data_IF_641720571369
#
_entry.id   IF_641720571369
#
_cell.length_a   1.000
_cell.length_b   1.000
_cell.length_c   1.000
_cell.angle_alpha   90.00
_cell.angle_beta   90.00
_cell.angle_gamma   90.00
#
_symmetry.space_group_name_H-M   'P 1'
#
loop_
_entity.id
_entity.type
_entity.pdbx_description
1 polymer ?
#
# COMPACT_ATOMS: atom_id res chain seq x y z
N UNK A 1 -35.33 -10.29 -4.80
CA UNK A 1 -34.04 -10.71 -5.39
C UNK A 1 -33.11 -9.90 -4.31
N UNK A 2 -31.94 -10.38 -4.08
CA UNK A 2 -30.46 -9.98 -3.92
C UNK A 2 -30.04 -8.61 -4.65
N UNK A 3 -29.83 -7.60 -4.17
CA UNK A 3 -29.09 -6.50 -4.94
C UNK A 3 -28.24 -6.57 -5.84
N UNK A 4 -27.73 -6.95 -7.00
CA UNK A 4 -26.28 -7.28 -7.78
C UNK A 4 -25.36 -5.88 -6.44
N UNK A 5 -24.04 -7.06 -6.42
CA UNK A 5 -22.81 -5.97 -6.19
C UNK A 5 -22.21 -4.88 -7.02
N UNK A 6 -22.55 -3.87 -6.78
CA UNK A 6 -22.34 -2.51 -7.79
C UNK A 6 -20.44 -2.00 -7.19
N UNK A 7 -19.41 -1.82 -8.09
CA UNK A 7 -18.09 -0.98 -7.84
C UNK A 7 -18.57 0.75 -8.17
N UNK A 8 -18.66 1.30 -8.06
CA UNK A 8 -18.12 2.73 -8.46
C UNK A 8 -16.12 2.95 -8.44
N UNK A 9 -15.73 3.08 -9.42
CA UNK A 9 -14.40 3.69 -9.72
C UNK A 9 -14.37 4.68 -9.82
N UNK A 10 -13.39 5.48 -8.98
CA UNK A 10 -13.27 6.79 -9.44
C UNK A 10 -11.53 7.05 -9.74
N UNK A 11 -11.47 7.52 -10.55
CA UNK A 11 -9.90 7.58 -11.41
C UNK A 11 -10.17 9.43 -11.75
N UNK A 12 -8.80 9.38 -11.52
CA UNK A 12 -8.30 10.90 -11.74
C UNK A 12 -7.75 11.22 -13.29
N UNK A 13 -6.67 9.72 -13.50
CA UNK A 13 -6.57 9.26 -14.83
C UNK A 13 -7.36 9.70 -16.15
N UNK A 14 -7.09 10.18 -17.08
CA UNK A 14 -8.12 10.31 -18.63
C UNK A 14 -8.58 8.78 -18.80
N UNK A 15 -7.47 7.98 -18.45
CA UNK A 15 -8.26 6.30 -18.49
C UNK A 15 -8.11 5.56 -17.69
N UNK A 16 -9.19 4.67 -16.84
CA UNK A 16 -9.22 4.24 -15.64
C UNK A 16 -8.40 2.77 -15.85
N UNK A 17 -7.17 2.46 -15.05
CA UNK A 17 -6.47 1.43 -14.97
C UNK A 17 -7.73 0.45 -15.63
N UNK A 18 -7.28 -0.25 -16.32
CA UNK A 18 -7.77 -1.62 -17.11
C UNK A 18 -7.52 -2.99 -16.31
N UNK A 19 -6.16 -2.56 -15.12
CA UNK A 19 -6.12 -3.72 -14.71
C UNK A 19 -7.18 -3.88 -12.96
N UNK A 20 -6.91 -2.73 -12.44
CA UNK A 20 -8.42 -2.65 -11.78
C UNK A 20 -9.48 -3.11 -11.87
N UNK A 21 -10.02 -2.72 -12.83
CA UNK A 21 -10.90 -2.83 -13.55
C UNK A 21 -11.46 -5.12 -14.00
N UNK A 22 -10.80 -5.54 -14.11
CA UNK A 22 -10.30 -6.67 -14.61
C UNK A 22 -10.42 -7.27 -13.05
N UNK A 23 -9.74 -7.03 -12.37
CA UNK A 23 -10.19 -7.30 -10.59
C UNK A 23 -11.19 -6.83 -10.03
N UNK A 24 -11.58 -6.01 -10.13
CA UNK A 24 -13.18 -6.22 -9.59
C UNK A 24 -14.05 -6.80 -10.23
N UNK A 25 -13.79 -6.89 -11.49
CA UNK A 25 -14.96 -8.13 -12.21
C UNK A 25 -15.01 -9.66 -11.53
N UNK A 26 -12.95 -9.63 -11.47
CA UNK A 26 -12.79 -11.52 -10.89
C UNK A 26 -12.93 -11.19 -9.37
N UNK A 27 -13.43 -10.07 -8.75
CA UNK A 27 -13.31 -10.03 -7.09
C UNK A 27 -14.86 -10.07 -6.93
N UNK A 28 -16.08 -10.11 -8.01
CA UNK A 28 -17.55 -10.14 -7.48
C UNK A 28 -18.47 -8.95 -7.65
N UNK A 29 -17.71 -7.78 -8.60
CA UNK A 29 -18.28 -6.44 -8.60
C UNK A 29 -19.03 -7.48 -10.36
N UNK A 30 -20.76 -7.24 -9.92
CA UNK A 30 -21.39 -7.81 -10.79
C UNK A 30 -21.44 -6.36 -11.56
N UNK A 31 -21.54 -5.11 -11.11
CA UNK A 31 -21.78 -3.85 -12.29
C UNK A 31 -20.70 -3.19 -12.07
N UNK A 32 -19.53 -2.60 -12.88
CA UNK A 32 -18.83 -1.78 -12.54
C UNK A 32 -19.16 -0.40 -13.20
N UNK A 33 -19.07 0.81 -12.58
CA UNK A 33 -18.88 1.99 -13.02
C UNK A 33 -17.83 3.01 -12.83
N UNK A 34 -17.29 2.29 -13.96
CA UNK A 34 -15.67 3.38 -14.00
C UNK A 34 -15.99 4.77 -14.44
N UNK A 35 -15.47 5.54 -13.53
CA UNK A 35 -15.50 6.72 -14.23
C UNK A 35 -13.63 7.77 -14.34
N UNK A 36 -13.84 7.78 -15.19
CA UNK A 36 -12.32 8.22 -15.91
C UNK A 36 -12.35 10.20 -15.51
N UNK A 37 -11.14 10.55 -15.51
CA UNK A 37 -10.77 11.90 -14.99
C UNK A 37 -11.76 12.69 -13.93
N UNK A 38 -11.84 11.92 -12.80
CA UNK A 38 -12.61 12.67 -11.84
C UNK A 38 -11.87 13.60 -11.30
N UNK A 39 -13.06 14.54 -11.19
CA UNK A 39 -12.35 15.91 -10.12
C UNK A 39 -13.35 15.96 -9.02
N UNK A 40 -12.97 16.90 -8.01
CA UNK A 40 -13.12 17.17 -6.66
C UNK A 40 -15.03 17.56 -6.65
N UNK A 41 -15.07 18.21 -7.94
CA UNK A 41 -16.60 19.58 -7.71
C UNK A 41 -17.37 18.12 -8.43
N UNK A 42 -17.14 16.92 -9.08
CA UNK A 42 -17.68 15.70 -9.59
C UNK A 42 -18.05 15.21 -8.32
N UNK A 43 -17.21 14.86 -7.26
CA UNK A 43 -17.46 13.21 -6.08
C UNK A 43 -18.74 13.23 -5.40
N UNK A 44 -19.22 14.77 -5.37
CA UNK A 44 -20.17 14.53 -4.28
C UNK A 44 -21.80 13.94 -4.63
N UNK A 45 -21.88 14.65 -6.21
CA UNK A 45 -23.06 13.55 -7.30
C UNK A 45 -22.58 12.45 -7.64
N UNK A 46 -21.53 12.28 -7.71
CA UNK A 46 -21.18 10.57 -7.51
C UNK A 46 -21.69 9.73 -6.66
N UNK A 47 -21.23 10.23 -5.59
CA UNK A 47 -21.24 9.57 -4.43
C UNK A 47 -22.42 9.56 -3.58
N UNK A 48 -23.52 11.22 -3.90
CA UNK A 48 -24.94 10.86 -3.61
C UNK A 48 -25.55 9.72 -5.02
N UNK A 49 -25.56 9.78 -5.89
CA UNK A 49 -25.63 8.46 -6.68
C UNK A 49 -25.97 7.16 -6.29
N UNK A 50 -24.84 7.11 -5.11
CA UNK A 50 -24.42 5.50 -4.41
C UNK A 50 -25.47 5.41 -3.14
N UNK A 51 -25.13 6.58 -2.55
CA UNK A 51 -25.90 6.49 -1.18
C UNK A 51 -27.68 6.94 -1.24
N UNK A 52 -28.23 7.29 -2.16
CA UNK A 52 -29.52 7.44 -2.12
C UNK A 52 -30.39 6.43 -3.38
N UNK A 53 -29.59 5.75 -3.77
CA UNK A 53 -30.38 4.77 -4.44
C UNK A 53 -31.22 3.21 -4.16
N UNK A 54 -30.36 3.14 -3.03
CA UNK A 54 -30.54 1.89 -2.07
C UNK A 54 -31.21 2.53 -0.67
N UNK A 55 -31.93 1.55 -0.48
CA UNK A 55 -31.97 1.45 1.47
C UNK A 55 -31.12 1.21 1.94
N UNK A 56 -30.27 1.55 3.16
CA UNK A 56 -29.14 1.26 3.92
C UNK A 56 -28.97 0.03 3.96
N UNK A 57 -29.96 -0.69 4.20
CA UNK A 57 -29.64 -2.76 4.38
C UNK A 57 -29.15 -3.25 3.40
N UNK A 58 -29.30 -2.16 1.84
CA UNK A 58 -29.01 -3.13 0.57
C UNK A 58 -27.61 -2.28 0.41
N UNK A 59 -26.78 -0.89 0.82
CA UNK A 59 -25.74 -0.28 0.83
C UNK A 59 -24.74 -1.09 0.76
N UNK A 60 -24.57 -2.40 1.64
CA UNK A 60 -23.49 -3.08 2.08
C UNK A 60 -23.32 -3.84 -0.08
N UNK A 61 -23.97 -3.68 -0.56
CA UNK A 61 -24.03 -4.06 -2.41
C UNK A 61 -23.53 -2.72 -2.96
N UNK A 62 -23.57 -1.73 -2.41
CA UNK A 62 -22.89 -0.90 -3.06
C UNK A 62 -21.42 -0.60 -2.47
N UNK A 63 -20.13 -0.24 -3.22
CA UNK A 63 -18.58 -0.03 -2.90
C UNK A 63 -18.34 0.88 -3.87
N UNK A 64 -17.04 2.11 -3.76
CA UNK A 64 -16.86 2.88 -4.03
C UNK A 64 -15.03 2.75 -3.98
N UNK A 65 -14.33 2.89 -5.17
CA UNK A 65 -13.09 2.25 -5.17
C UNK A 65 -12.07 3.42 -6.16
N UNK A 66 -11.03 3.98 -5.33
CA UNK A 66 -10.13 5.34 -5.85
C UNK A 66 -8.87 4.88 -6.20
N UNK A 67 -8.95 5.08 -7.58
CA UNK A 67 -7.36 4.43 -8.29
C UNK A 67 -7.20 5.93 -8.52
N UNK A 68 -6.36 5.43 -9.67
CA UNK A 68 -5.37 6.24 -10.63
C UNK A 68 -3.95 6.16 -10.47
N UNK A 69 -3.27 7.29 -11.11
CA UNK A 69 -1.30 7.04 -10.97
C UNK A 69 -0.87 8.29 -9.99
N UNK A 70 -1.97 9.45 -9.90
CA UNK A 70 -1.74 10.13 -8.50
C UNK A 70 -1.98 10.23 -7.37
N UNK A 71 -1.57 9.59 -6.43
CA UNK A 71 -1.77 9.26 -5.17
C UNK A 71 -2.14 10.31 -4.28
N UNK A 72 -1.72 11.47 -4.97
CA UNK A 72 -2.08 12.19 -3.54
C UNK A 72 -3.28 13.39 -4.58
N UNK A 73 -3.60 13.34 -5.73
CA UNK A 73 -5.05 13.10 -5.83
C UNK A 73 -5.92 12.04 -5.49
N UNK A 74 -5.76 11.36 -5.54
CA UNK A 74 -6.77 9.58 -5.34
C UNK A 74 -6.96 10.26 -3.83
N UNK A 75 -5.75 10.84 -2.84
CA UNK A 75 -6.36 10.41 -1.34
C UNK A 75 -6.89 11.75 -1.70
N UNK A 76 -6.84 13.02 -2.37
CA UNK A 76 -7.97 14.38 -1.88
C UNK A 76 -9.33 13.90 -2.78
N UNK A 77 -9.31 12.75 -3.76
CA UNK A 77 -10.79 12.28 -3.73
C UNK A 77 -11.37 11.33 -2.83
N UNK A 78 -10.86 10.63 -2.71
CA UNK A 78 -11.22 9.70 -1.36
C UNK A 78 -11.81 10.49 -0.01
N UNK A 79 -11.05 11.63 0.63
CA UNK A 79 -11.44 12.26 1.57
C UNK A 79 -13.13 13.24 0.95
N UNK A 80 -13.15 13.79 -0.36
CA UNK A 80 -14.33 14.25 -1.02
C UNK A 80 -15.26 13.23 -0.49
N UNK A 81 -15.26 11.64 -0.93
CA UNK A 81 -15.38 10.70 -0.69
C UNK A 81 -16.54 10.46 0.44
N UNK A 82 -16.05 10.60 1.58
CA UNK A 82 -15.65 10.03 2.53
C UNK A 82 -17.06 11.78 3.51
N UNK A 83 -16.48 12.77 3.16
CA UNK A 83 -17.17 14.12 3.03
C UNK A 83 -19.00 13.99 2.47
N UNK A 84 -19.04 13.41 1.30
CA UNK A 84 -19.98 13.55 0.78
C UNK A 84 -20.99 12.20 1.38
N UNK A 85 -20.84 11.44 2.39
CA UNK A 85 -21.66 10.49 2.79
C UNK A 85 -22.38 11.08 4.25
N UNK A 86 -22.98 10.52 4.93
CA UNK A 86 -24.15 10.73 5.30
C UNK A 86 -24.45 9.67 6.68
N UNK A 87 -23.22 9.29 7.25
CA UNK A 87 -23.24 7.93 8.46
C UNK A 87 -24.41 8.05 9.06
N UNK A 88 -24.67 9.20 9.82
CA UNK A 88 -25.92 9.50 10.68
C UNK A 88 -26.68 8.71 10.66
N UNK A 89 -27.48 8.98 8.97
CA UNK A 89 -28.71 8.14 8.71
C UNK A 89 -28.46 6.90 7.90
N UNK A 90 -26.95 5.93 8.16
CA UNK A 90 -26.53 5.08 7.74
C UNK A 90 -26.40 5.27 6.18
N UNK A 91 -26.47 5.85 5.71
CA UNK A 91 -26.31 6.63 3.81
C UNK A 91 -24.89 6.37 3.70
N UNK A 92 -24.01 5.30 3.94
CA UNK A 92 -23.09 5.22 3.42
C UNK A 92 -22.74 3.82 2.98
N UNK A 93 -21.13 3.93 2.02
CA UNK A 93 -20.89 2.72 1.04
C UNK A 93 -19.28 2.45 1.88
N UNK A 94 -19.09 1.05 1.46
CA UNK A 94 -17.28 0.99 1.97
C UNK A 94 -17.02 1.56 0.78
N UNK A 95 -15.41 1.66 0.75
CA UNK A 95 -14.59 2.18 0.29
C UNK A 95 -12.77 1.81 0.23
N UNK A 96 -12.38 1.88 -0.73
CA UNK A 96 -11.03 1.09 -0.86
C UNK A 96 -10.19 2.44 -1.88
N UNK A 97 -8.73 2.85 -1.26
CA UNK A 97 -7.91 4.10 -1.61
C UNK A 97 -6.86 2.51 -2.68
N UNK A 98 -6.26 2.59 -3.60
CA UNK A 98 -5.19 1.46 -4.17
C UNK A 98 -4.75 2.52 -5.28
N UNK A 99 -4.57 3.53 -5.16
CA UNK A 99 -4.01 4.78 -6.53
C UNK A 99 -2.64 3.58 -6.67
N UNK A 100 -2.18 4.17 -8.22
CA UNK A 100 -0.85 3.34 -8.51
C UNK A 100 -0.24 1.97 -7.95
N UNK A 101 -1.60 1.19 -7.43
CA UNK A 101 -1.50 -0.17 -6.05
C UNK A 101 -0.45 -0.08 -5.07
N UNK A 102 -0.32 0.88 -4.71
CA UNK A 102 0.43 1.54 -3.34
C UNK A 102 -0.18 0.74 -1.93
N UNK A 103 -1.10 1.04 -2.26
CA UNK A 103 -1.34 0.14 -0.53
C UNK A 103 -1.31 -1.36 -0.64
N UNK A 104 -1.78 -2.06 -2.05
CA UNK A 104 -1.24 -3.67 -1.78
C UNK A 104 -0.14 -3.82 -1.70
N UNK A 105 0.03 -3.18 -2.44
CA UNK A 105 1.82 -3.58 -2.72
C UNK A 105 2.71 -3.02 -1.60
N UNK A 106 2.38 -2.12 -0.37
CA UNK A 106 3.09 -2.17 0.47
C UNK A 106 2.75 -3.19 1.48
N UNK A 107 1.19 -3.42 1.88
CA UNK A 107 0.87 -4.52 2.49
C UNK A 107 1.55 -6.19 2.28
N UNK A 108 1.08 -6.34 1.24
CA UNK A 108 1.87 -7.61 0.37
C UNK A 108 3.39 -7.40 0.68
N UNK A 109 3.97 -6.56 0.29
CA UNK A 109 5.39 -6.72 0.72
C UNK A 109 5.73 -6.91 2.40
N UNK A 110 5.31 -6.25 2.85
CA UNK A 110 4.92 -6.56 4.61
C UNK A 110 4.54 -7.70 5.03
N UNK A 111 3.49 -8.75 4.65
CA UNK A 111 3.13 -10.05 4.79
C UNK A 111 4.47 -10.77 5.02
N UNK A 112 5.11 -10.41 3.44
CA UNK A 112 5.71 -11.51 3.19
C UNK A 112 7.32 -11.30 4.22
N UNK A 113 7.69 -10.43 4.60
CA UNK A 113 8.46 -10.33 5.29
C UNK A 113 8.20 -10.21 6.96
N UNK A 114 7.01 -10.34 7.18
CA UNK A 114 6.37 -10.88 8.56
C UNK A 114 6.51 -12.43 8.56
N UNK A 115 6.09 -13.27 7.29
CA UNK A 115 6.55 -14.62 7.55
C UNK A 115 7.64 -14.70 7.75
N UNK A 116 8.79 -14.12 7.95
CA UNK A 116 9.90 -14.85 8.20
C UNK A 116 10.58 -13.72 9.81
N UNK A 117 10.13 -12.84 9.79
CA UNK A 117 10.26 -11.96 10.90
C UNK A 117 9.38 -11.67 12.10
N UNK A 118 9.51 -11.30 13.37
CA UNK A 118 8.81 -10.60 14.12
C UNK A 118 8.57 -9.20 13.63
N UNK A 119 8.16 -8.80 13.28
CA UNK A 119 8.02 -7.26 13.09
C UNK A 119 8.02 -6.32 14.41
N UNK A 120 7.47 -6.71 15.44
CA UNK A 120 7.66 -5.95 16.69
C UNK A 120 9.42 -5.70 17.44
N UNK A 121 9.77 -7.03 17.03
CA UNK A 121 11.17 -7.15 17.32
C UNK A 121 12.14 -6.38 16.10
N UNK A 122 11.63 -6.49 15.24
CA UNK A 122 12.60 -6.05 13.80
C UNK A 122 12.91 -4.74 13.55
N UNK A 123 14.28 -3.82 13.52
CA UNK A 123 14.59 -2.91 12.65
C UNK A 123 14.40 -2.88 11.71
N UNK A 124 13.84 -1.93 10.66
CA UNK A 124 13.67 -2.06 9.65
C UNK A 124 14.24 -0.78 8.80
N UNK A 125 14.86 -0.98 7.82
CA UNK A 125 14.98 0.77 6.82
C UNK A 125 14.06 0.26 5.56
N UNK A 126 13.42 1.42 5.01
CA UNK A 126 12.61 1.79 4.28
C UNK A 126 13.60 2.80 3.02
N UNK A 127 14.29 2.32 1.88
CA UNK A 127 14.63 3.10 1.28
C UNK A 127 13.54 3.84 0.39
N UNK A 128 13.59 5.06 -0.31
CA UNK A 128 12.36 5.27 -0.93
C UNK A 128 11.50 5.58 0.10
N UNK A 129 11.64 6.31 1.29
CA UNK A 129 10.55 5.67 2.28
C UNK A 129 9.85 7.19 1.92
N UNK A 130 9.64 8.14 1.77
CA UNK A 130 8.91 9.15 1.06
C UNK A 130 7.96 9.39 -0.22
N UNK A 131 8.21 8.33 -1.05
CA UNK A 131 7.30 7.79 -2.29
C UNK A 131 5.91 7.18 -1.59
N UNK A 132 4.72 6.97 -2.44
CA UNK A 132 3.51 6.81 -2.10
C UNK A 132 3.70 5.34 -1.84
N UNK A 133 4.76 4.02 -1.94
CA UNK A 133 4.82 3.13 -1.87
C UNK A 133 5.44 2.67 -0.29
N UNK A 134 6.85 3.49 -0.62
CA UNK A 134 7.52 3.76 1.26
C UNK A 134 6.77 4.22 2.19
N UNK A 135 5.98 4.98 2.04
CA UNK A 135 5.66 5.82 2.92
C UNK A 135 4.22 4.77 4.30
N UNK A 136 4.02 4.01 2.96
CA UNK A 136 2.87 2.89 3.52
C UNK A 136 3.52 2.07 4.31
N UNK A 137 4.45 1.67 3.45
CA UNK A 137 5.46 0.36 3.95
C UNK A 137 5.81 0.64 5.51
N UNK A 138 6.25 2.03 5.68
CA UNK A 138 6.99 3.19 6.81
C UNK A 138 5.49 2.58 8.13
N UNK A 139 4.39 3.05 7.40
CA UNK A 139 3.14 3.29 8.34
C UNK A 139 2.68 2.23 9.03
N UNK A 140 2.60 0.88 7.69
CA UNK A 140 2.46 -0.42 8.35
C UNK A 140 3.31 -0.94 9.50
N UNK A 141 4.99 -1.00 8.91
CA UNK A 141 5.72 -1.35 9.95
C UNK A 141 5.84 -0.79 11.34
N UNK A 142 5.54 0.72 11.04
CA UNK A 142 5.59 1.33 12.44
C UNK A 142 4.35 0.92 13.36
N UNK A 143 3.34 0.72 12.47
CA UNK A 143 1.78 0.27 13.22
C UNK A 143 2.02 -1.25 13.93
N UNK A 144 2.59 -2.12 13.49
CA UNK A 144 3.44 -3.24 14.17
C UNK A 144 4.39 -3.25 14.95
N UNK A 145 4.66 -2.72 15.60
CA UNK A 145 5.44 -1.76 16.14
C UNK A 145 7.40 -2.13 16.43
N UNK A 146 7.59 -2.13 15.08
CA UNK A 146 8.69 -2.23 14.49
C UNK A 146 9.35 -0.80 14.23
N UNK A 147 10.73 -0.74 14.84
CA UNK A 147 11.50 0.48 14.76
C UNK A 147 12.32 0.36 13.32
N UNK A 148 11.27 1.72 12.68
CA UNK A 148 11.51 2.18 11.43
C UNK A 148 12.48 3.24 11.58
N UNK A 149 13.10 2.79 10.45
CA UNK A 149 14.23 4.37 9.51
C UNK A 149 13.87 4.53 8.58
N UNK A 150 13.42 5.19 8.14
CA UNK A 150 12.56 6.01 6.99
C UNK A 150 13.73 6.75 6.27
N UNK A 151 14.67 6.12 4.92
CA UNK A 151 15.53 6.43 4.26
C UNK A 151 14.89 7.71 2.73
N UNK A 152 15.75 9.01 2.78
CA UNK A 152 15.21 9.75 2.02
C UNK A 152 16.44 10.29 1.50
N UNK A 153 16.10 10.93 -0.23
CA UNK A 153 17.80 11.74 -0.21
C UNK A 153 17.21 13.48 0.58
N UNK A 154 16.15 13.60 0.75
CA UNK A 154 15.67 14.75 1.58
C UNK A 154 15.45 14.61 2.90
N UNK A 155 16.27 14.90 4.01
CA UNK A 155 15.55 15.01 5.50
C UNK A 155 14.62 15.53 5.94
N UNK A 156 14.20 16.76 5.34
CA UNK A 156 12.85 17.42 5.29
C UNK A 156 11.90 16.82 4.98
N UNK A 157 11.89 16.05 3.69
CA UNK A 157 10.82 15.72 2.96
C UNK A 157 10.67 14.16 4.12
N UNK A 158 11.63 13.47 4.81
CA UNK A 158 11.53 12.33 5.76
C UNK A 158 10.83 12.81 6.72
N UNK A 159 11.63 13.69 7.65
CA UNK A 159 10.71 14.32 8.76
C UNK A 159 9.32 14.79 8.47
N UNK A 160 8.58 15.09 7.57
CA UNK A 160 7.65 15.48 7.13
C UNK A 160 6.83 14.23 6.94
N UNK A 161 7.03 13.10 6.19
CA UNK A 161 6.15 11.96 6.54
C UNK A 161 6.23 11.17 7.80
N UNK A 162 7.49 11.11 8.26
CA UNK A 162 7.65 10.72 9.35
C UNK A 162 6.44 11.12 10.87
N UNK A 163 6.78 12.47 10.43
CA UNK A 163 5.18 12.92 11.37
C UNK A 163 4.06 12.83 11.24
N UNK A 164 3.34 12.58 9.44
CA UNK A 164 2.56 12.23 9.38
C UNK A 164 1.67 10.81 9.95
N UNK A 165 3.02 9.82 9.59
CA UNK A 165 2.62 8.60 10.79
C UNK A 165 2.50 8.44 11.62
N UNK A 166 3.74 9.29 12.32
CA UNK A 166 3.19 9.30 13.92
C UNK A 166 1.94 9.37 14.62
N UNK A 167 1.60 11.22 13.78
CA UNK A 167 -0.36 11.05 14.29
C UNK A 167 -1.14 10.36 13.45
N UNK A 168 -0.56 9.56 12.03
CA UNK A 168 -1.56 8.21 12.46
C UNK A 168 -1.97 7.11 13.00
N UNK A 169 -0.22 6.97 13.57
CA UNK A 169 -0.41 5.53 14.58
C UNK A 169 -0.63 5.94 15.95
N UNK A 170 -0.63 7.02 16.23
CA UNK A 170 -0.96 7.89 17.60
C UNK A 170 -0.14 7.12 18.55
N UNK A 171 -0.73 6.73 19.84
CA UNK A 171 0.18 5.52 20.80
C UNK A 171 -0.11 4.03 20.49
N UNK A 172 -0.41 3.69 19.27
CA UNK A 172 -0.59 2.29 18.49
C UNK A 172 0.70 1.52 17.84
N UNK A 173 1.93 2.61 17.88
CA UNK A 173 3.63 2.29 17.53
C UNK A 173 4.34 2.87 18.10
N UNK A 174 5.39 2.81 16.90
CA UNK A 174 6.49 3.91 16.81
C UNK A 174 6.81 4.49 15.57
N UNK A 175 6.92 5.69 16.13
CA UNK A 175 7.12 6.86 15.24
C UNK A 175 8.90 6.72 14.59
N UNK A 176 8.66 6.45 13.01
CA UNK A 176 9.41 6.22 12.19
C UNK A 176 10.87 7.44 12.38
N UNK A 177 12.30 7.16 12.25
CA UNK A 177 13.02 8.08 12.15
C UNK A 177 13.67 8.16 11.18
N UNK A 178 13.39 9.51 10.79
CA UNK A 178 13.60 10.05 9.51
C UNK A 178 15.30 10.31 9.45
N UNK A 179 16.01 9.21 8.20
CA UNK A 179 16.96 9.75 7.66
C UNK A 179 17.45 10.44 6.39
N UNK A 180 18.66 10.80 6.16
CA UNK A 180 19.19 11.22 4.92
C UNK A 180 20.05 10.07 4.47
N UNK A 181 19.99 9.46 2.91
CA UNK A 181 20.59 8.77 2.72
C UNK A 181 20.81 9.41 0.82
N UNK A 182 22.07 10.10 0.77
CA UNK A 182 22.74 10.42 -0.03
C UNK A 182 23.49 9.64 -1.30
N UNK A 183 24.75 8.92 0.17
CA UNK A 183 25.08 7.85 -0.86
C UNK A 183 25.11 6.35 -0.46
N UNK A 184 26.33 5.55 -0.93
CA UNK A 184 25.88 4.30 -0.89
C UNK A 184 26.51 3.91 0.67
N UNK A 185 27.65 5.18 1.14
CA UNK A 185 28.12 4.38 2.80
C UNK A 185 27.07 4.90 3.74
N UNK A 186 26.25 6.15 2.91
CA UNK A 186 25.24 6.73 4.33
C UNK A 186 24.14 5.22 4.26
N UNK A 187 23.69 4.98 2.90
CA UNK A 187 23.27 3.59 3.36
C UNK A 187 23.51 2.26 3.83
N UNK A 188 24.70 2.08 4.05
CA UNK A 188 25.65 1.08 4.71
C UNK A 188 25.28 0.96 5.90
N UNK A 189 25.70 2.37 6.61
CA UNK A 189 25.84 2.72 7.98
C UNK A 189 24.05 2.74 8.42
N UNK A 190 23.48 3.62 7.82
CA UNK A 190 21.85 3.48 7.52
C UNK A 190 21.29 2.09 7.85
N UNK A 191 22.08 0.60 7.77
CA UNK A 191 21.75 -0.32 6.98
C UNK A 191 22.36 -1.48 8.21
N UNK A 192 22.72 -0.49 8.92
CA UNK A 192 23.99 -1.43 10.27
C UNK A 192 22.70 -1.67 11.11
N UNK A 193 22.34 -2.79 12.06
CA UNK A 193 21.40 -3.47 12.92
C UNK A 193 20.31 -3.61 12.52
N UNK A 194 19.83 -3.72 10.94
CA UNK A 194 18.69 -3.88 10.53
C UNK A 194 18.39 -5.46 10.19
N UNK A 195 17.55 -5.88 10.48
CA UNK A 195 17.13 -7.20 9.72
C UNK A 195 16.10 -7.50 8.84
N UNK A 196 15.63 -6.21 8.58
CA UNK A 196 14.32 -5.79 7.45
C UNK A 196 14.97 -5.08 6.73
N UNK A 197 15.09 -4.98 5.35
CA UNK A 197 15.26 -3.75 4.71
C UNK A 197 14.12 -3.78 3.10
N UNK A 198 13.42 -2.79 2.83
CA UNK A 198 12.57 -2.72 2.05
C UNK A 198 13.03 -1.31 1.34
N UNK A 199 13.12 -1.45 -0.19
CA UNK A 199 13.56 -0.72 -1.92
C UNK A 199 12.35 -0.84 -2.17
N UNK A 200 12.08 1.17 -2.04
CA UNK A 200 11.03 1.18 -2.54
C UNK A 200 10.71 2.72 -3.47
N UNK A 201 12.28 2.90 -4.20
CA UNK A 201 12.38 3.69 -5.20
C UNK A 201 11.83 3.78 -6.26
N UNK A 202 11.94 5.11 -7.08
CA UNK A 202 11.19 5.22 -8.28
C UNK A 202 11.79 3.80 -9.46
N UNK A 203 11.59 4.06 -10.35
CA UNK A 203 11.80 3.21 -11.33
C UNK A 203 13.55 3.69 -11.91
N UNK A 204 14.56 3.10 -12.38
CA UNK A 204 15.60 3.57 -12.10
C UNK A 204 16.57 3.98 -11.16
N UNK A 205 15.80 3.87 -10.12
CA UNK A 205 16.81 4.27 -8.76
C UNK A 205 17.70 3.20 -8.42
N UNK A 206 18.71 3.36 -8.23
CA UNK A 206 19.74 2.56 -7.69
C UNK A 206 19.98 2.64 -6.17
N UNK A 207 20.54 1.43 -5.53
CA UNK A 207 20.88 1.71 -3.99
C UNK A 207 21.65 0.91 -3.78
N UNK A 208 22.45 -0.46 -3.71
CA UNK A 208 23.37 -1.18 -3.06
C UNK A 208 23.74 -2.45 -3.72
N UNK A 209 24.37 -3.69 -3.64
CA UNK A 209 24.76 -4.43 -3.85
C UNK A 209 24.31 -5.50 -2.94
N UNK A 210 22.99 -6.23 -2.85
CA UNK A 210 22.66 -7.66 -1.88
C UNK A 210 24.09 -7.95 -1.14
N UNK A 211 25.59 -8.95 -1.70
CA UNK A 211 26.17 -9.12 -1.50
C UNK A 211 26.81 -7.85 0.00
N UNK A 212 26.83 -6.96 -0.73
CA UNK A 212 27.05 -5.92 0.71
C UNK A 212 26.18 -5.25 1.67
N UNK A 213 25.23 -5.71 1.87
CA UNK A 213 24.20 -5.56 2.61
C UNK A 213 24.27 -6.86 3.25
N UNK A 214 24.44 -8.17 2.59
CA UNK A 214 25.14 -9.31 3.32
C UNK A 214 25.89 -9.48 4.52
N UNK A 215 26.83 -8.66 3.97
CA UNK A 215 28.73 -8.35 4.60
C UNK A 215 27.84 -7.77 6.11
N UNK A 216 27.38 -6.65 6.24
CA UNK A 216 26.92 -6.33 7.34
C UNK A 216 26.64 -6.86 8.89
N UNK A 217 26.25 -8.34 7.96
CA UNK A 217 25.45 -8.80 9.21
C UNK A 217 24.32 -8.97 9.94
N UNK A 218 23.48 -9.60 10.39
CA UNK A 218 22.08 -9.38 11.19
C UNK A 218 20.71 -9.09 9.88
N UNK A 219 20.97 -8.75 8.65
CA UNK A 219 19.90 -8.49 7.64
C UNK A 219 19.04 -9.93 7.34
N UNK A 220 18.25 -10.35 7.73
CA UNK A 220 17.21 -11.74 7.16
C UNK A 220 16.59 -11.75 6.10
N UNK A 221 15.58 -10.44 6.14
CA UNK A 221 14.58 -10.13 4.70
C UNK A 221 14.95 -8.74 3.70
N UNK A 222 15.27 -8.94 2.36
CA UNK A 222 15.65 -7.78 1.47
C UNK A 222 14.41 -7.65 0.51
N UNK A 223 13.64 -6.82 0.22
CA UNK A 223 12.27 -6.75 -0.90
C UNK A 223 12.85 -5.54 -1.59
N UNK A 224 12.78 -5.62 -2.79
CA UNK A 224 12.95 -4.76 -3.51
C UNK A 224 11.65 -4.66 -4.60
N UNK A 225 10.95 -3.37 -4.89
CA UNK A 225 9.94 -3.16 -5.18
C UNK A 225 10.20 -2.53 -6.53
N UNK A 226 10.88 -2.43 -6.97
CA UNK A 226 11.43 -2.12 -8.60
C UNK A 226 11.13 -3.29 -9.09
N UNK A 227 10.43 -3.14 -10.29
CA UNK A 227 10.19 -4.39 -11.03
C UNK A 227 10.96 -3.93 -12.46
N UNK A 228 11.22 -2.91 -12.69
CA UNK A 228 11.85 -2.20 -13.99
C UNK A 228 13.27 -1.98 -13.89
N UNK A 229 14.14 -2.35 -14.40
CA UNK A 229 15.62 -2.29 -14.95
C UNK A 229 16.06 -0.42 -14.85
N UNK A 230 17.08 -0.08 -13.85
CA UNK A 230 18.47 -0.89 -13.45
C UNK A 230 17.06 -0.93 -12.26
N UNK A 231 17.21 -2.32 -11.69
CA UNK A 231 16.91 -2.46 -10.34
C UNK A 231 17.03 -1.73 -8.96
N UNK A 232 16.53 -1.99 -7.95
CA UNK A 232 16.69 -0.93 -6.96
C UNK A 232 17.93 -1.73 -6.08
N UNK A 233 18.11 -3.08 -5.73
CA UNK A 233 18.90 -3.46 -5.04
C UNK A 233 19.90 -4.71 -6.41
N UNK A 234 20.74 -4.44 -6.75
CA UNK A 234 21.52 -5.01 -7.01
C UNK A 234 21.88 -6.70 -6.57
N UNK A 235 21.22 -7.91 -7.27
CA UNK A 235 21.09 -8.92 -7.28
C UNK A 235 19.56 -9.47 -6.82
N UNK A 236 18.91 -8.82 -6.21
CA UNK A 236 17.25 -9.25 -5.92
C UNK A 236 16.58 -9.08 -7.52
N UNK A 237 16.55 -10.23 -7.96
CA UNK A 237 15.57 -10.28 -9.25
C UNK A 237 14.15 -10.27 -9.06
N UNK A 238 13.48 -9.50 -10.61
CA UNK A 238 11.86 -9.58 -10.14
C UNK A 238 11.25 -10.77 -10.11
N UNK A 239 11.31 -12.02 -10.05
CA UNK A 239 10.80 -13.10 -9.85
C UNK A 239 11.04 -13.55 -8.08
N UNK A 240 12.00 -12.80 -7.79
CA UNK A 240 12.51 -13.78 -6.38
C UNK A 240 11.53 -13.75 -5.39
N UNK A 241 11.12 -14.88 -4.60
CA UNK A 241 10.32 -15.11 -3.92
C UNK A 241 11.01 -16.35 -2.67
N UNK A 242 11.10 -15.49 -1.26
CA UNK A 242 12.41 -16.07 -0.58
C UNK A 242 13.33 -16.86 -1.10
N UNK A 243 14.07 -16.10 -2.03
CA UNK A 243 15.02 -16.54 -2.46
C UNK A 243 16.29 -16.49 -1.86
N UNK A 244 17.24 -17.31 -1.45
CA UNK A 244 18.21 -17.23 -0.44
C UNK A 244 19.35 -16.85 -1.47
N UNK A 245 19.63 -15.43 -1.25
CA UNK A 245 20.97 -15.33 -1.34
C UNK A 245 22.01 -14.23 -0.09
N UNK A 246 23.63 -14.79 -0.19
CA UNK A 246 24.56 -14.56 0.18
C UNK A 246 23.74 -14.55 1.92
N UNK A 247 23.10 -16.20 2.16
CA UNK A 247 22.23 -16.00 3.36
C UNK A 247 21.03 -14.88 4.07
N UNK A 248 21.15 -14.31 2.95
CA UNK A 248 19.76 -13.40 3.67
C UNK A 248 18.50 -13.78 2.36
N UNK A 249 16.86 -13.86 2.67
CA UNK A 249 15.97 -14.40 1.83
C UNK A 249 15.61 -12.56 1.07
N UNK A 250 15.63 -12.99 -0.51
CA UNK A 250 15.10 -11.89 -1.08
C UNK A 250 13.71 -12.42 -1.76
N UNK A 251 13.27 -11.24 -2.04
CA UNK A 251 11.89 -10.81 -2.38
C UNK A 251 12.04 -9.72 -3.34
N UNK A 252 11.70 -10.08 -5.16
CA UNK A 252 11.77 -9.19 -6.08
C UNK A 252 10.17 -8.46 -6.35
N UNK A 253 9.92 -7.51 -7.19
CA UNK A 253 8.62 -6.94 -7.18
C UNK A 253 7.35 -8.12 -7.80
N UNK A 254 7.43 -9.10 -8.59
CA UNK A 254 7.01 -9.93 -9.15
C UNK A 254 6.55 -11.05 -8.19
N UNK A 255 7.82 -11.51 -7.51
CA UNK A 255 7.70 -12.54 -6.25
C UNK A 255 7.02 -12.17 -5.21
N UNK A 256 6.67 -10.53 -5.14
CA UNK A 256 5.89 -10.03 -4.12
C UNK A 256 4.33 -9.90 -4.89
N UNK A 257 4.19 -9.59 -5.98
CA UNK A 257 3.26 -9.42 -6.85
C UNK A 257 2.17 -10.47 -6.80
N UNK A 258 2.23 -12.06 -6.76
CA UNK A 258 1.19 -12.85 -6.98
C UNK A 258 0.41 -12.64 -5.72
N UNK A 259 0.92 -12.24 -4.79
CA UNK A 259 0.17 -12.27 -2.91
C UNK A 259 -0.37 -10.71 -3.47
N UNK A 260 0.29 -10.04 -4.06
CA UNK A 260 -0.35 -8.46 -4.18
C UNK A 260 -1.68 -8.70 -4.80
N UNK A 261 -2.01 -9.57 -6.02
CA UNK A 261 -3.65 -9.56 -6.64
C UNK A 261 -4.13 -10.04 -5.57
N UNK A 262 -3.44 -11.32 -5.32
CA UNK A 262 -4.76 -11.77 -4.39
C UNK A 262 -4.96 -11.52 -3.33
N UNK A 263 -4.48 -10.47 -2.56
CA UNK A 263 -4.71 -9.51 -1.80
C UNK A 263 -5.64 -8.31 -2.27
N UNK A 264 -5.64 -7.68 -3.58
CA UNK A 264 -6.38 -6.68 -3.88
C UNK A 264 -7.88 -7.84 -4.41
N UNK A 265 -7.81 -8.82 -4.69
CA UNK A 265 -9.07 -9.32 -5.06
C UNK A 265 -10.01 -9.65 -3.65
N UNK A 266 -8.96 -10.04 -2.76
CA UNK A 266 -10.00 -9.98 -1.08
C UNK A 266 -10.50 -8.88 -0.80
N UNK A 267 -9.66 -7.90 -1.16
CA UNK A 267 -10.44 -6.24 -0.74
C UNK A 267 -11.34 -5.92 -1.34
N UNK A 268 -11.62 -6.18 -2.77
CA UNK A 268 -12.55 -6.00 -3.40
C UNK A 268 -13.92 -7.05 -3.12
N UNK A 269 -13.86 -8.25 -2.66
CA UNK A 269 -14.49 -8.73 -2.20
C UNK A 269 -15.22 -8.06 -0.67
N UNK A 270 -14.19 -8.30 -0.08
CA UNK A 270 -14.57 -7.45 1.07
C UNK A 270 -15.41 -6.29 1.12
N UNK A 271 -15.15 -5.56 0.55
CA UNK A 271 -15.77 -4.21 0.41
C UNK A 271 -17.63 -4.45 0.27
N UNK A 272 -18.08 -5.18 -0.09
CA UNK A 272 -19.22 -5.78 -0.23
C UNK A 272 -20.11 -6.78 0.83
N UNK A 273 -19.05 -7.04 1.83
CA UNK A 273 -19.87 -7.59 3.51
C UNK A 273 -20.57 -6.55 4.15
N UNK A 274 -20.27 -5.48 3.82
CA UNK A 274 -20.81 -4.24 5.36
C UNK A 274 -20.98 -2.88 4.41
N UNK A 275 -21.35 -1.82 4.61
CA UNK A 275 -21.39 -0.65 4.02
C UNK A 275 -20.78 0.46 4.53
N UNK A 276 -19.66 -0.02 5.77
CA UNK A 276 -19.15 1.11 6.09
C UNK A 276 -17.13 1.26 5.78
N UNK A 277 -16.68 -0.26 5.76
CA UNK A 277 -15.05 -0.33 5.97
C UNK A 277 -14.93 0.97 5.20
N UNK A 278 -13.36 1.06 5.65
CA UNK A 278 -12.32 2.12 4.85
C UNK A 278 -11.32 1.38 4.66
N UNK A 279 -11.18 0.40 3.85
CA UNK A 279 -9.89 -0.38 3.02
C UNK A 279 -8.73 0.62 2.47
N UNK A 280 -8.08 1.55 3.70
CA UNK A 280 -6.20 1.61 3.48
C UNK A 280 -5.46 0.86 3.78
N UNK A 281 -4.11 1.73 3.90
CA UNK A 281 -2.89 0.36 4.10
C UNK A 281 -2.97 -0.06 5.33
N UNK A 282 -3.60 0.19 6.09
CA UNK A 282 -3.27 -0.07 7.69
C UNK A 282 -4.63 -1.33 7.50
N UNK A 283 -5.88 -1.27 6.84
CA UNK A 283 -6.64 -2.08 7.02
C UNK A 283 -6.76 -2.81 5.96
N UNK A 284 -5.85 -3.16 4.99
CA UNK A 284 -5.53 -3.63 3.53
C UNK A 284 -4.35 -5.19 4.29
N UNK A 285 -3.60 -4.22 4.91
CA UNK A 285 -2.95 -5.03 6.02
C UNK A 285 -3.36 -5.86 7.15
N UNK A 286 -4.36 -5.43 7.43
CA UNK A 286 -5.12 -6.60 8.38
C UNK A 286 -5.17 -7.58 7.94
N UNK A 287 -6.17 -7.17 7.06
CA UNK A 287 -6.76 -7.93 5.64
C UNK A 287 -5.87 -8.91 5.14
N UNK A 288 -4.53 -8.94 4.47
CA UNK A 288 -3.56 -9.43 4.27
C UNK A 288 -2.96 -10.49 5.19
N UNK A 289 -3.22 -10.53 6.81
CA UNK A 289 -2.87 -11.10 7.79
C UNK A 289 -3.74 -12.67 7.89
N UNK A 290 -4.84 -12.19 7.00
CA UNK A 290 -5.50 -13.28 7.29
C UNK A 290 -5.85 -14.68 6.25
N UNK A 291 -5.32 -13.94 4.81
CA UNK A 291 -4.67 -14.61 4.24
C UNK A 291 -3.49 -15.76 3.87
N UNK A 292 -3.39 -16.95 3.35
CA UNK A 292 -2.32 -18.17 3.36
C UNK A 292 -1.52 -17.07 2.06
N UNK A 293 -0.33 -17.61 2.02
CA UNK A 293 1.14 -16.61 1.26
C UNK A 293 1.24 -17.50 0.56
#
# INVERSE_FOLDING_TARGET
MSKRSILLMLDSDEQSSVFDRVVAIDSGAEVLFAHDNVRLDQVQTLVHGCIFTRSPKDLAKTAIFVGGSNVEQAEALLAEVHRSMIPDYGLQVSTMLDANGCNTTAAAAIRMAGSHLNLAETTALVLGGTGPVGARVALILAREGTKVRLGSRSLSRAQSIAKVIGHKIGNQGTCPTPLEIGSEDSLLEASKGCSLIVACGAAGARFTAVQKMAALGGIRVLIDLNGVPPLGLEGVEPLDKAKEKFGVLCYGALGVGGFKIKLHRACVANLFEKNNLKLEAAEIYDLAKTLHI
#
